data_IF_862009884940
#
_entry.id   IF_862009884940
#
_cell.length_a   1.000
_cell.length_b   1.000
_cell.length_c   1.000
_cell.angle_alpha   90.00
_cell.angle_beta   90.00
_cell.angle_gamma   90.00
#
_symmetry.space_group_name_H-M   'P 1'
#
loop_
_entity.id
_entity.type
_entity.pdbx_description
1 polymer ?
#
# COMPACT_ATOMS: atom_id res chain seq x y z
N UNK A 1 32.41 57.70 -30.56
CA UNK A 1 31.10 58.45 -30.14
C UNK A 1 30.15 58.26 -30.10
N UNK A 2 29.07 57.72 -29.50
CA UNK A 2 27.70 57.16 -29.74
C UNK A 2 27.58 56.16 -29.57
N UNK A 3 27.36 55.68 -28.15
CA UNK A 3 26.40 54.42 -27.59
C UNK A 3 25.02 54.89 -28.17
N UNK A 4 24.50 53.30 -28.29
CA UNK A 4 23.04 53.69 -28.89
C UNK A 4 22.01 52.32 -28.42
N UNK A 5 22.34 52.34 -26.95
CA UNK A 5 21.29 50.86 -26.27
C UNK A 5 20.38 51.10 -26.46
N UNK A 6 19.52 50.10 -27.43
CA UNK A 6 17.60 49.91 -27.37
C UNK A 6 17.49 49.28 -26.24
N UNK A 7 17.03 50.04 -25.15
CA UNK A 7 16.08 48.83 -24.44
C UNK A 7 14.93 48.66 -24.79
N UNK A 8 14.47 47.11 -24.66
CA UNK A 8 13.01 46.43 -24.52
C UNK A 8 12.74 47.19 -23.58
N UNK A 9 10.78 47.08 -23.84
CA UNK A 9 10.07 47.62 -22.34
C UNK A 9 10.01 46.61 -21.23
N UNK A 10 9.93 47.34 -20.02
CA UNK A 10 9.94 46.85 -18.85
C UNK A 10 8.74 45.80 -18.48
N UNK A 11 9.47 44.24 -17.94
CA UNK A 11 8.64 43.32 -17.49
C UNK A 11 8.16 43.70 -16.06
N UNK A 12 6.93 43.67 -15.80
CA UNK A 12 6.79 43.97 -14.33
C UNK A 12 7.28 42.64 -13.47
N UNK A 13 7.97 43.54 -12.53
CA UNK A 13 8.64 42.79 -11.57
C UNK A 13 7.58 41.66 -10.76
N UNK A 14 6.96 40.70 -10.79
CA UNK A 14 6.19 39.75 -10.18
C UNK A 14 6.85 39.98 -8.64
N UNK A 15 6.53 40.17 -7.29
CA UNK A 15 6.93 39.86 -6.27
C UNK A 15 6.83 38.29 -5.57
N UNK A 16 7.99 38.25 -5.14
CA UNK A 16 8.14 36.63 -5.04
C UNK A 16 6.85 36.57 -4.28
N UNK A 17 6.10 35.72 -3.34
CA UNK A 17 5.48 35.91 -2.20
C UNK A 17 6.61 35.33 -0.69
N UNK A 18 6.19 36.07 0.76
CA UNK A 18 7.49 35.78 1.77
C UNK A 18 6.91 34.35 2.20
N UNK A 19 7.63 33.52 2.93
CA UNK A 19 7.60 32.84 3.67
C UNK A 19 7.29 33.07 5.16
N UNK A 20 6.31 32.95 5.35
CA UNK A 20 6.12 32.88 7.41
C UNK A 20 4.22 32.83 7.41
N UNK A 21 3.93 31.65 8.13
CA UNK A 21 4.23 31.04 9.44
C UNK A 21 2.75 30.38 9.51
N UNK A 22 3.18 29.57 10.45
CA UNK A 22 1.87 28.63 11.42
C UNK A 22 0.62 28.43 10.49
N UNK A 23 0.10 26.95 11.41
CA UNK A 23 -0.78 26.32 11.89
C UNK A 23 -1.65 25.99 11.19
N UNK A 24 -2.34 24.73 9.99
CA UNK A 24 -3.03 24.12 9.82
C UNK A 24 -3.54 23.01 10.62
N UNK A 25 -4.18 23.44 12.01
CA UNK A 25 -5.03 22.12 12.66
C UNK A 25 -5.36 21.19 12.12
N UNK A 26 -4.71 19.79 12.50
CA UNK A 26 -5.82 18.74 11.64
C UNK A 26 -7.17 18.96 12.84
N UNK A 27 -8.50 19.05 12.35
CA UNK A 27 -9.37 18.76 13.41
C UNK A 27 -9.20 17.38 13.98
N UNK A 28 -9.11 16.74 14.70
CA UNK A 28 -9.70 16.08 15.80
C UNK A 28 -10.82 15.94 16.15
N UNK A 29 -11.54 14.58 15.74
CA UNK A 29 -12.77 13.86 15.93
C UNK A 29 -13.74 15.12 17.04
N UNK A 30 -14.49 15.63 16.64
CA UNK A 30 -15.97 15.67 18.20
C UNK A 30 -17.08 15.18 17.01
N UNK A 31 -16.94 13.72 18.10
CA UNK A 31 -18.07 12.65 18.07
C UNK A 31 -18.67 12.99 18.88
N UNK A 32 -20.27 13.91 19.17
CA UNK A 32 -21.14 13.90 20.11
C UNK A 32 -21.39 12.97 20.82
N UNK A 33 -21.43 12.60 22.05
CA UNK A 33 -21.95 11.17 22.82
C UNK A 33 -23.78 11.72 23.04
N UNK A 34 -24.14 10.96 22.24
CA UNK A 34 -25.44 10.38 22.13
C UNK A 34 -25.45 8.86 22.90
N UNK A 35 -25.86 8.86 23.92
CA UNK A 35 -26.28 7.99 24.52
C UNK A 35 -27.22 6.70 23.84
N UNK A 36 -26.92 5.39 23.49
CA UNK A 36 -27.82 4.50 23.03
C UNK A 36 -28.81 3.80 24.52
N UNK A 37 -30.21 4.19 24.49
CA UNK A 37 -31.01 3.37 25.71
C UNK A 37 -31.74 1.87 24.48
N UNK A 38 -30.48 0.91 25.68
CA UNK A 38 -30.82 -0.85 24.93
C UNK A 38 -32.36 -1.07 24.06
N UNK A 39 -31.32 -2.27 22.77
CA UNK A 39 -32.17 -3.45 23.25
C UNK A 39 -32.12 -4.37 21.84
N UNK A 40 -30.98 -4.51 21.49
CA UNK A 40 -31.00 -6.35 21.06
C UNK A 40 -29.66 -7.34 21.25
N UNK A 41 -29.61 -8.06 21.75
CA UNK A 41 -28.55 -8.95 22.22
C UNK A 41 -28.08 -9.76 21.05
N UNK A 42 -27.19 -8.91 19.87
CA UNK A 42 -26.10 -9.85 19.07
C UNK A 42 -25.08 -9.09 18.92
N UNK A 43 -24.09 -9.21 19.91
CA UNK A 43 -23.02 -8.53 19.23
C UNK A 43 -22.55 -9.17 18.04
N UNK A 44 -22.09 -8.47 16.78
CA UNK A 44 -21.89 -8.96 15.84
C UNK A 44 -20.74 -9.75 15.81
N UNK A 45 -20.14 -10.43 15.58
CA UNK A 45 -18.85 -11.10 15.37
C UNK A 45 -17.99 -10.13 14.97
N UNK A 46 -16.76 -10.38 15.76
CA UNK A 46 -15.87 -9.28 15.81
C UNK A 46 -14.79 -9.73 14.62
N UNK A 47 -14.77 -9.43 13.30
CA UNK A 47 -14.21 -9.77 12.61
C UNK A 47 -12.85 -9.69 13.30
N UNK A 48 -12.12 -10.80 13.70
CA UNK A 48 -11.12 -10.64 14.21
C UNK A 48 -9.93 -10.05 12.78
N UNK A 49 -9.63 -8.91 12.94
CA UNK A 49 -9.07 -8.48 11.84
C UNK A 49 -7.76 -9.35 11.53
N UNK A 50 -7.67 -10.09 10.20
CA UNK A 50 -6.79 -11.11 9.70
C UNK A 50 -5.38 -9.91 10.28
N UNK A 51 -4.12 -10.80 9.63
CA UNK A 51 -3.36 -9.51 9.37
C UNK A 51 -3.06 -8.75 8.24
N UNK A 52 -2.99 -7.41 9.22
CA UNK A 52 -3.28 -6.20 8.48
C UNK A 52 -2.33 -6.31 7.28
N UNK A 53 -1.36 -6.66 7.23
CA UNK A 53 -0.66 -6.88 5.76
C UNK A 53 -0.61 -7.54 4.81
N UNK A 54 -1.20 -8.83 5.04
CA UNK A 54 -2.00 -10.27 4.08
C UNK A 54 -3.23 -11.15 4.23
N UNK A 55 -3.69 -10.16 4.84
CA UNK A 55 -5.17 -10.30 5.34
C UNK A 55 -5.69 -11.95 5.27
N UNK A 56 -4.45 -12.52 6.03
CA UNK A 56 -4.33 -14.08 6.49
C UNK A 56 -5.28 -14.06 7.99
N UNK A 57 -6.26 -15.01 8.18
CA UNK A 57 -7.11 -14.85 8.52
C UNK A 57 -6.60 -15.59 10.26
N UNK A 58 -6.92 -14.73 11.28
CA UNK A 58 -6.43 -15.26 12.62
C UNK A 58 -6.44 -14.06 13.84
N UNK A 59 -5.81 -14.32 15.13
CA UNK A 59 -5.53 -12.91 16.26
C UNK A 59 -4.21 -13.03 16.10
N UNK A 60 -3.91 -11.72 15.93
CA UNK A 60 -2.43 -11.44 16.01
C UNK A 60 -2.42 -10.29 16.64
N UNK A 61 -3.55 -9.96 17.32
CA UNK A 61 -2.94 -8.27 18.11
C UNK A 61 -3.37 -7.27 17.67
N UNK A 62 -3.49 -6.76 18.22
CA UNK A 62 -3.67 -4.53 17.89
C UNK A 62 -2.33 -4.34 17.00
N UNK A 63 -2.61 -3.79 15.62
CA UNK A 63 -1.39 -3.24 14.55
C UNK A 63 -1.17 -2.21 16.08
N UNK A 64 0.11 -2.31 16.19
CA UNK A 64 0.86 -0.46 16.62
C UNK A 64 1.94 0.50 15.58
N UNK A 65 1.64 1.37 15.29
CA UNK A 65 2.21 1.69 13.73
C UNK A 65 3.64 2.09 14.50
N UNK A 66 4.13 2.30 16.01
CA UNK A 66 5.76 2.65 16.28
C UNK A 66 6.49 1.62 16.41
N UNK A 67 5.81 0.11 16.70
CA UNK A 67 6.32 -0.91 16.48
C UNK A 67 5.97 -1.88 15.24
N UNK A 68 6.78 -1.54 14.36
CA UNK A 68 6.17 -2.45 12.26
C UNK A 68 5.92 -3.89 12.84
N UNK A 69 6.32 -4.37 13.56
CA UNK A 69 6.23 -6.05 13.94
C UNK A 69 4.73 -6.81 14.33
N UNK A 70 4.26 -5.34 15.41
CA UNK A 70 3.05 -5.70 16.14
C UNK A 70 1.99 -5.97 15.30
N UNK A 71 0.67 -6.41 15.82
CA UNK A 71 -0.54 -7.35 15.36
C UNK A 71 -0.26 -7.72 13.72
N UNK A 72 0.99 -8.26 13.31
CA UNK A 72 1.54 -9.45 12.60
C UNK A 72 1.21 -10.66 12.37
N UNK A 73 1.18 -11.67 11.13
CA UNK A 73 1.36 -13.03 11.44
C UNK A 73 2.68 -13.00 11.06
N UNK A 74 2.77 -14.29 11.24
CA UNK A 74 4.46 -15.04 11.36
C UNK A 74 5.24 -15.28 9.97
N UNK A 75 4.48 -14.91 8.88
CA UNK A 75 4.91 -14.75 7.18
C UNK A 75 5.44 -13.58 7.35
N UNK A 76 4.37 -12.77 7.67
CA UNK A 76 4.50 -10.98 7.36
C UNK A 76 6.07 -10.70 7.81
N UNK A 77 6.23 -10.71 9.46
CA UNK A 77 7.48 -10.84 9.73
C UNK A 77 8.38 -11.84 9.84
N UNK A 78 8.28 -12.79 9.09
CA UNK A 78 9.34 -13.16 8.44
C UNK A 78 9.88 -12.61 7.39
N UNK A 79 9.01 -12.29 6.34
CA UNK A 79 9.25 -11.62 5.22
C UNK A 79 9.84 -9.85 5.52
N UNK A 80 9.48 -9.43 6.60
CA UNK A 80 9.86 -7.94 6.86
C UNK A 80 12.03 -8.11 7.23
N UNK A 81 12.03 -9.46 7.20
CA UNK A 81 13.63 -9.66 7.53
C UNK A 81 14.35 -9.47 6.19
N UNK A 82 15.11 -8.46 6.28
CA UNK A 82 16.18 -8.29 4.57
C UNK A 82 17.14 -9.78 4.71
N UNK A 83 16.82 -11.03 4.70
CA UNK A 83 17.25 -11.81 4.46
C UNK A 83 17.01 -12.37 3.21
N UNK A 84 17.28 -13.48 2.50
CA UNK A 84 16.98 -14.11 0.98
C UNK A 84 15.19 -15.11 1.19
N UNK A 85 15.51 -15.61 2.30
CA UNK A 85 14.13 -16.78 2.90
C UNK A 85 12.90 -15.41 3.13
N UNK A 86 13.25 -14.12 3.67
CA UNK A 86 12.28 -13.06 4.04
C UNK A 86 11.73 -12.10 2.67
N UNK A 87 12.71 -12.06 1.48
CA UNK A 87 12.55 -11.68 0.41
C UNK A 87 11.58 -12.56 -0.25
N UNK A 88 12.12 -14.01 -0.29
CA UNK A 88 11.46 -14.87 -1.01
C UNK A 88 10.08 -15.13 -0.59
N UNK A 89 9.60 -14.80 0.96
CA UNK A 89 8.09 -14.91 1.47
C UNK A 89 7.84 -13.99 1.25
N UNK A 90 8.27 -12.35 1.00
CA UNK A 90 7.12 -11.14 0.93
C UNK A 90 6.85 -11.52 -0.57
N UNK A 91 7.80 -12.35 -1.69
CA UNK A 91 7.41 -12.87 -3.32
C UNK A 91 5.94 -13.23 -3.07
N UNK A 92 5.74 -14.16 -2.49
CA UNK A 92 4.85 -15.11 -1.89
C UNK A 92 3.73 -15.00 -1.63
N UNK A 93 3.77 -14.03 -0.35
CA UNK A 93 2.83 -13.15 0.05
C UNK A 93 2.36 -12.03 -0.98
N UNK A 94 3.18 -11.54 -1.68
CA UNK A 94 1.99 -10.22 -2.69
C UNK A 94 1.74 -11.16 -3.97
N UNK A 95 2.45 -12.23 -4.69
CA UNK A 95 1.56 -13.08 -5.21
C UNK A 95 0.13 -13.29 -4.80
N UNK A 96 0.15 -13.96 -3.98
CA UNK A 96 -0.84 -14.43 -2.72
C UNK A 96 -2.48 -13.60 -3.23
N UNK A 97 -1.69 -12.52 -2.75
CA UNK A 97 -2.80 -10.75 -2.81
C UNK A 97 -3.34 -10.50 -3.83
N UNK A 98 -2.24 -10.93 -5.32
CA UNK A 98 -2.37 -10.18 -6.64
C UNK A 98 -4.14 -11.60 -6.78
N UNK A 99 -3.17 -12.76 -6.54
CA UNK A 99 -4.22 -14.12 -6.75
C UNK A 99 -5.37 -13.78 -6.20
N UNK A 100 -5.64 -13.60 -5.03
CA UNK A 100 -6.92 -13.48 -4.08
C UNK A 100 -7.84 -11.98 -4.61
N UNK A 101 -6.99 -10.90 -5.07
CA UNK A 101 -7.56 -9.61 -5.87
C UNK A 101 -8.21 -10.09 -6.96
N UNK A 102 -7.49 -10.98 -7.76
CA UNK A 102 -8.28 -11.14 -8.90
C UNK A 102 -9.34 -12.64 -8.74
N UNK A 103 -9.22 -13.41 -7.81
CA UNK A 103 -10.36 -14.44 -7.58
C UNK A 103 -11.71 -13.64 -7.44
N UNK A 104 -11.53 -12.67 -6.49
CA UNK A 104 -12.31 -11.60 -6.10
C UNK A 104 -13.09 -10.54 -7.06
N UNK A 105 -12.74 -10.84 -8.34
CA UNK A 105 -13.23 -9.91 -9.21
C UNK A 105 -14.84 -10.53 -10.09
N UNK A 106 -15.59 -10.03 -9.52
CA UNK A 106 -17.14 -10.46 -10.55
C UNK A 106 -16.58 -10.10 -12.05
N UNK A 107 -16.93 -11.15 -12.84
CA UNK A 107 -16.37 -11.57 -14.35
C UNK A 107 -17.87 -10.75 -14.77
N UNK A 108 -19.02 -10.90 -14.04
CA UNK A 108 -20.23 -10.50 -14.56
C UNK A 108 -20.35 -8.82 -15.01
N UNK A 109 -20.13 -8.73 -13.74
CA UNK A 109 -19.70 -6.37 -13.91
C UNK A 109 -18.40 -5.97 -13.89
N UNK A 110 -17.44 -6.80 -14.09
CA UNK A 110 -16.20 -6.00 -14.60
C UNK A 110 -15.81 -5.51 -16.49
N UNK A 111 -15.44 -4.24 -16.08
CA UNK A 111 -15.37 -3.32 -16.99
C UNK A 111 -14.29 -4.06 -17.47
N UNK A 112 -13.81 -3.91 -19.35
CA UNK A 112 -12.69 -4.39 -20.21
C UNK A 112 -11.59 -3.85 -19.51
N UNK A 113 -11.33 -2.90 -18.88
CA UNK A 113 -10.02 -2.10 -18.47
C UNK A 113 -9.73 -2.58 -17.13
N UNK A 114 -11.01 -3.28 -15.95
CA UNK A 114 -10.62 -4.04 -14.70
C UNK A 114 -10.15 -5.50 -15.19
N UNK A 115 -10.52 -6.02 -16.13
CA UNK A 115 -10.37 -7.72 -16.52
C UNK A 115 -8.71 -7.31 -17.12
N UNK A 116 -8.18 -6.28 -17.97
CA UNK A 116 -7.15 -5.80 -18.71
C UNK A 116 -5.91 -5.85 -17.75
N UNK A 117 -6.62 -4.87 -16.20
CA UNK A 117 -5.62 -4.63 -15.32
C UNK A 117 -5.46 -6.08 -14.48
N UNK A 118 -6.11 -6.71 -13.90
CA UNK A 118 -6.45 -8.16 -13.18
C UNK A 118 -5.40 -8.78 -14.14
N UNK A 119 -5.53 -9.12 -15.08
CA UNK A 119 -4.71 -10.14 -16.61
C UNK A 119 -3.15 -9.67 -16.51
N UNK A 120 -3.18 -8.28 -16.68
CA UNK A 120 -1.68 -8.08 -16.52
C UNK A 120 -0.91 -8.25 -15.34
N UNK A 121 -1.61 -8.27 -14.25
CA UNK A 121 -1.36 -8.22 -12.98
C UNK A 121 -1.03 -9.52 -12.87
N UNK A 122 -1.63 -10.28 -12.66
CA UNK A 122 -1.48 -11.82 -12.62
C UNK A 122 -0.37 -12.52 -13.36
N UNK A 123 -0.25 -12.33 -14.97
CA UNK A 123 0.71 -12.61 -15.87
C UNK A 123 2.08 -11.83 -15.34
N UNK A 124 2.67 -10.99 -14.61
CA UNK A 124 3.70 -10.13 -14.37
C UNK A 124 4.14 -11.21 -13.08
N UNK A 125 3.10 -11.01 -11.89
CA UNK A 125 3.13 -12.11 -10.50
C UNK A 125 3.86 -13.37 -11.06
N UNK A 126 3.29 -14.23 -12.28
CA UNK A 126 3.80 -15.49 -12.12
C UNK A 126 5.20 -15.25 -12.93
N UNK A 127 5.77 -14.30 -14.12
CA UNK A 127 6.47 -14.54 -14.49
C UNK A 127 7.33 -14.24 -13.54
N UNK A 128 7.39 -12.91 -12.54
CA UNK A 128 8.05 -12.96 -11.51
C UNK A 128 8.09 -13.98 -10.35
N UNK A 129 7.29 -14.76 -9.86
CA UNK A 129 7.51 -15.77 -8.68
C UNK A 129 8.03 -17.02 -10.01
N UNK A 130 8.09 -17.34 -11.24
CA UNK A 130 8.66 -18.18 -12.01
C UNK A 130 10.37 -17.96 -12.18
N UNK A 131 10.54 -16.55 -12.20
CA UNK A 131 11.95 -16.47 -11.89
C UNK A 131 12.76 -16.71 -11.34
N UNK A 132 12.18 -16.27 -9.94
CA UNK A 132 12.54 -16.54 -8.47
C UNK A 132 12.98 -17.95 -8.37
N UNK A 133 11.72 -19.04 -8.53
CA UNK A 133 12.51 -20.29 -8.84
C UNK A 133 12.61 -21.02 -9.32
N UNK A 134 13.29 -20.34 -10.96
CA UNK A 134 13.71 -21.01 -11.76
C UNK A 134 15.38 -21.18 -11.29
N UNK A 135 15.82 -22.41 -11.65
CA UNK A 135 17.22 -22.55 -11.88
C UNK A 135 18.46 -21.43 -12.12
N UNK A 136 19.07 -20.96 -11.75
CA UNK A 136 20.44 -20.28 -12.27
C UNK A 136 20.66 -21.41 -12.87
N UNK A 137 20.88 -21.29 -14.31
CA UNK A 137 22.13 -21.72 -14.87
C UNK A 137 23.59 -21.77 -14.80
N UNK A 138 24.47 -22.09 -13.86
CA UNK A 138 25.80 -21.60 -13.15
C UNK A 138 26.04 -22.50 -11.73
N UNK A 139 25.18 -23.07 -11.36
CA UNK A 139 25.58 -23.98 -10.50
C UNK A 139 25.58 -25.38 -10.92
N UNK A 140 26.40 -25.68 -11.89
CA UNK A 140 26.98 -27.23 -11.91
C UNK A 140 28.07 -27.37 -10.66
N UNK A 141 27.65 -27.64 -10.05
CA UNK A 141 28.55 -28.27 -8.75
C UNK A 141 29.93 -29.20 -9.11
N UNK A 142 31.07 -28.87 -8.33
CA UNK A 142 32.18 -29.35 -8.60
C UNK A 142 32.18 -30.56 -7.88
#
# INVERSE_FOLDING_TARGET
MADETTNPPGVPHARPPRPSDRSGGVTLNRLEVGDPVTADGRAAPVLSPGCPLCATPGDFGPHNPTEPRSGLCPACVAAGKPTRGGLEQAVLIVAGQTLTGAETLDLADATPEELTYHLGMVKRSLRSLLQLLAPVAGEEDR
#
